data_IF_114858485189
#
_entry.id   IF_114858485189
#
_cell.length_a   1.000
_cell.length_b   1.000
_cell.length_c   1.000
_cell.angle_alpha   90.00
_cell.angle_beta   90.00
_cell.angle_gamma   90.00
#
_symmetry.space_group_name_H-M   'P 1'
#
loop_
_entity.id
_entity.type
_entity.pdbx_description
1 polymer ?
#
# COMPACT_ATOMS: atom_id res chain seq x y z
N UNK A 1 -24.89 -4.12 -3.93
CA UNK A 1 -23.54 -4.88 -4.56
C UNK A 1 -21.97 -4.74 -4.17
N UNK A 2 -21.59 -5.39 -3.77
CA UNK A 2 -20.28 -4.84 -2.97
C UNK A 2 -18.78 -5.31 -4.06
N UNK A 3 -18.04 -3.50 -3.67
CA UNK A 3 -17.28 -3.17 -4.33
C UNK A 3 -15.61 -3.07 -3.79
N UNK A 4 -14.09 -3.63 -3.82
CA UNK A 4 -13.33 -3.84 -3.23
C UNK A 4 -13.26 -2.12 -2.42
N UNK A 5 -13.73 -1.36 -3.23
CA UNK A 5 -13.60 0.46 -2.22
C UNK A 5 -14.44 -0.03 -1.32
N UNK A 6 -16.01 -0.17 -1.31
CA UNK A 6 -16.80 -0.19 -0.16
C UNK A 6 -16.00 -1.15 1.15
N UNK A 7 -15.33 -2.14 0.73
CA UNK A 7 -14.49 -3.08 1.65
C UNK A 7 -13.49 -2.44 2.61
N UNK A 8 -12.88 -1.67 1.98
CA UNK A 8 -11.50 -0.70 1.91
C UNK A 8 -12.04 0.51 3.19
N UNK A 9 -13.24 0.81 2.89
CA UNK A 9 -13.74 1.95 3.92
C UNK A 9 -14.28 1.43 4.74
N UNK A 10 -15.12 0.43 4.80
CA UNK A 10 -15.21 -0.47 5.89
C UNK A 10 -14.11 -0.92 6.88
N UNK A 11 -13.12 -1.34 6.53
CA UNK A 11 -11.77 -1.58 7.17
C UNK A 11 -11.20 -0.22 7.73
N UNK A 12 -11.19 0.40 6.87
CA UNK A 12 -9.97 1.67 7.11
C UNK A 12 -11.70 2.52 8.46
N UNK A 13 -12.37 2.26 8.77
CA UNK A 13 -13.22 2.44 9.65
C UNK A 13 -13.51 2.06 11.21
N UNK A 14 -12.31 1.08 10.95
CA UNK A 14 -11.87 0.44 12.16
C UNK A 14 -10.76 0.77 12.66
N UNK A 15 -9.87 1.35 12.03
CA UNK A 15 -8.63 1.72 12.71
C UNK A 15 -8.91 2.45 13.99
N UNK A 16 -7.57 1.63 14.81
CA UNK A 16 -7.33 2.39 16.29
C UNK A 16 -8.22 1.63 16.99
N UNK A 17 -9.14 0.58 16.61
CA UNK A 17 -9.43 -0.57 17.16
C UNK A 17 -8.35 -1.14 18.12
N UNK A 18 -8.23 -1.91 19.01
CA UNK A 18 -7.62 -3.14 19.92
C UNK A 18 -8.56 -3.65 20.37
N UNK A 19 -8.06 -4.87 20.86
CA UNK A 19 -8.77 -5.75 21.90
C UNK A 19 -8.12 -5.33 23.37
N UNK A 20 -7.33 -4.35 23.36
CA UNK A 20 -7.76 -4.02 24.70
C UNK A 20 -7.97 -2.73 24.69
N UNK A 21 -8.87 -1.89 23.99
CA UNK A 21 -10.16 -1.06 24.32
C UNK A 21 -10.97 -1.53 23.83
N UNK A 22 -11.36 -2.55 23.11
CA UNK A 22 -12.90 -2.71 23.54
C UNK A 22 -13.51 -3.27 25.03
N UNK A 23 -14.59 -3.02 24.84
CA UNK A 23 -15.32 -2.85 26.27
C UNK A 23 -15.94 -4.21 26.70
N UNK A 24 -15.67 -5.37 25.90
CA UNK A 24 -15.72 -6.68 26.31
C UNK A 24 -14.73 -7.73 26.00
N UNK A 25 -14.80 -8.77 27.00
CA UNK A 25 -13.46 -9.79 26.96
C UNK A 25 -13.44 -10.49 25.34
N UNK A 26 -12.27 -11.17 24.33
CA UNK A 26 -12.44 -11.52 23.02
C UNK A 26 -12.20 -10.06 22.45
N UNK A 27 -12.58 -10.05 21.27
CA UNK A 27 -12.75 -8.81 20.47
C UNK A 27 -14.17 -9.19 19.65
N UNK A 28 -14.64 -7.70 19.69
CA UNK A 28 -15.67 -7.58 18.72
C UNK A 28 -15.67 -8.66 17.29
N UNK A 29 -14.54 -8.87 16.46
CA UNK A 29 -15.02 -9.73 15.74
C UNK A 29 -15.02 -11.08 15.88
N UNK A 30 -13.85 -11.67 16.75
CA UNK A 30 -14.16 -12.70 17.81
C UNK A 30 -15.33 -13.00 17.86
N UNK A 31 -16.22 -12.25 18.55
CA UNK A 31 -17.90 -12.65 19.69
C UNK A 31 -18.32 -12.89 18.46
N UNK A 32 -18.44 -11.81 16.91
CA UNK A 32 -19.17 -11.75 16.16
C UNK A 32 -19.08 -13.32 15.34
N UNK A 33 -17.91 -13.72 15.02
CA UNK A 33 -17.45 -14.73 14.11
C UNK A 33 -17.96 -16.24 15.48
N UNK A 34 -17.90 -16.03 16.45
CA UNK A 34 -18.29 -17.13 17.31
C UNK A 34 -19.66 -17.15 17.32
N UNK A 35 -20.45 -15.78 17.13
CA UNK A 35 -22.01 -16.18 16.99
C UNK A 35 -22.94 -16.65 15.63
N UNK A 36 -22.29 -16.03 14.30
CA UNK A 36 -22.22 -16.22 13.06
C UNK A 36 -22.11 -17.69 12.68
N UNK A 37 -21.20 -18.62 13.81
CA UNK A 37 -20.50 -19.89 13.24
C UNK A 37 -20.73 -21.29 14.40
N UNK A 38 -21.89 -20.46 15.24
CA UNK A 38 -22.22 -20.99 16.48
C UNK A 38 -20.72 -21.78 17.43
N UNK A 39 -20.02 -21.02 17.61
CA UNK A 39 -18.25 -21.77 17.95
C UNK A 39 -17.91 -20.61 19.52
N UNK A 40 -18.35 -20.83 20.62
CA UNK A 40 -17.71 -20.18 21.34
C UNK A 40 -16.31 -19.60 21.25
N UNK A 41 -15.72 -20.84 21.56
CA UNK A 41 -13.98 -20.86 21.04
C UNK A 41 -13.41 -19.17 20.47
N UNK A 42 -14.02 -18.47 19.56
CA UNK A 42 -13.99 -17.51 18.98
C UNK A 42 -14.12 -16.03 19.32
N UNK A 43 -14.82 -16.31 20.51
CA UNK A 43 -14.65 -15.11 21.58
C UNK A 43 -13.94 -14.83 22.83
N UNK A 44 -13.01 -15.68 22.67
CA UNK A 44 -12.47 -15.70 23.91
C UNK A 44 -11.18 -15.04 23.43
N UNK A 45 -10.89 -14.58 25.02
CA UNK A 45 -9.66 -13.16 25.28
C UNK A 45 -8.32 -14.34 24.16
N UNK A 46 -7.43 -13.22 23.72
CA UNK A 46 -6.09 -13.72 23.05
C UNK A 46 -6.26 -15.10 21.71
N UNK A 47 -7.69 -15.03 21.15
CA UNK A 47 -7.57 -15.64 20.06
C UNK A 47 -7.36 -14.75 18.95
N UNK A 48 -6.29 -15.07 17.73
CA UNK A 48 -6.18 -14.28 16.67
C UNK A 48 -7.10 -13.84 16.50
N UNK A 49 -7.08 -12.71 15.77
CA UNK A 49 -8.75 -12.46 15.03
C UNK A 49 -8.42 -11.60 13.78
N UNK A 50 -7.42 -11.69 12.63
CA UNK A 50 -7.11 -11.46 11.75
C UNK A 50 -8.02 -11.96 10.70
N UNK A 51 -8.38 -12.93 10.68
CA UNK A 51 -9.26 -13.41 9.28
C UNK A 51 -10.59 -13.28 10.08
N UNK A 52 -10.99 -13.31 11.22
CA UNK A 52 -12.16 -13.04 11.29
C UNK A 52 -12.13 -11.55 11.12
N UNK A 53 -11.24 -10.25 11.24
CA UNK A 53 -11.61 -8.92 11.25
C UNK A 53 -12.23 -9.27 9.43
N UNK A 54 -11.20 -9.66 8.55
CA UNK A 54 -11.44 -9.68 7.31
C UNK A 54 -12.75 -10.24 7.11
N UNK A 55 -13.38 -11.44 7.72
CA UNK A 55 -14.67 -12.00 7.41
C UNK A 55 -15.73 -11.13 8.05
N UNK A 56 -15.49 -10.32 8.89
CA UNK A 56 -16.26 -8.81 9.33
C UNK A 56 -16.12 -7.78 8.78
N UNK A 57 -15.47 -7.44 7.65
CA UNK A 57 -15.62 -6.22 6.55
C UNK A 57 -16.17 -6.83 5.56
N UNK A 58 -16.13 -7.87 5.37
CA UNK A 58 -16.89 -8.32 3.79
C UNK A 58 -18.32 -8.73 4.16
N UNK A 59 -18.43 -9.05 5.59
CA UNK A 59 -19.77 -9.13 5.61
C UNK A 59 -20.78 -7.99 6.00
N UNK A 60 -20.26 -7.14 6.35
CA UNK A 60 -20.62 -5.57 6.69
C UNK A 60 -20.49 -4.88 5.10
N UNK A 61 -20.08 -5.70 4.18
CA UNK A 61 -20.23 -5.10 2.84
C UNK A 61 -21.45 -6.16 1.94
N UNK A 62 -22.12 -6.92 2.66
CA UNK A 62 -22.85 -7.75 2.15
C UNK A 62 -22.08 -8.95 1.40
N UNK A 63 -21.09 -9.21 1.84
CA UNK A 63 -20.34 -10.26 0.79
C UNK A 63 -19.87 -11.72 2.27
N UNK A 64 -20.87 -12.65 1.79
CA UNK A 64 -20.25 -13.64 2.86
C UNK A 64 -19.16 -14.63 2.56
N UNK A 65 -17.85 -14.49 2.50
CA UNK A 65 -16.94 -15.28 2.53
C UNK A 65 -16.24 -15.55 3.79
N UNK A 66 -16.36 -16.05 5.01
CA UNK A 66 -15.99 -16.10 6.42
C UNK A 66 -15.05 -17.42 6.60
N UNK A 67 -14.30 -16.67 7.47
CA UNK A 67 -12.96 -17.72 7.51
C UNK A 67 -12.62 -17.36 8.74
N UNK A 68 -11.87 -17.95 9.66
CA UNK A 68 -10.81 -17.44 11.03
C UNK A 68 -9.65 -18.20 10.92
N UNK A 69 -9.57 -19.00 9.53
CA UNK A 69 -7.98 -19.85 9.33
C UNK A 69 -7.44 -19.45 7.75
N UNK A 70 -6.52 -18.70 7.90
CA UNK A 70 -5.89 -17.79 6.45
C UNK A 70 -6.22 -19.08 5.38
N UNK A 71 -5.16 -20.46 5.98
CA UNK A 71 -4.49 -21.31 5.34
C UNK A 71 -5.64 -22.14 4.39
N UNK A 72 -7.30 -22.26 5.25
CA UNK A 72 -8.30 -22.93 4.60
C UNK A 72 -8.57 -21.66 3.88
N UNK A 73 -8.74 -20.13 3.66
CA UNK A 73 -9.47 -19.03 2.86
C UNK A 73 -8.45 -19.30 1.71
N UNK A 74 -7.60 -19.32 1.55
CA UNK A 74 -6.32 -19.72 0.12
C UNK A 74 -6.65 -21.06 -0.25
N UNK A 75 -6.80 -22.14 0.50
CA UNK A 75 -7.58 -23.42 -0.37
C UNK A 75 -9.37 -22.75 -0.93
N UNK A 76 -9.88 -22.56 -0.35
CA UNK A 76 -11.42 -22.14 -1.00
C UNK A 76 -11.14 -21.17 -2.30
N UNK A 77 -10.93 -20.07 -1.60
CA UNK A 77 -10.22 -19.67 -2.91
C UNK A 77 -9.50 -19.78 -4.08
N UNK A 78 -8.22 -20.77 -3.99
CA UNK A 78 -8.09 -21.38 -4.58
C UNK A 78 -8.99 -22.41 -6.30
N UNK A 79 -9.83 -23.23 -5.45
CA UNK A 79 -10.91 -24.02 -5.71
C UNK A 79 -11.55 -22.96 -6.22
N UNK A 80 -12.09 -21.98 -5.80
CA UNK A 80 -12.97 -20.90 -6.77
C UNK A 80 -11.80 -19.90 -8.05
N UNK A 81 -11.16 -20.62 -8.22
CA UNK A 81 -10.32 -19.08 -9.21
C UNK A 81 -10.61 -18.03 -8.84
N UNK A 82 -10.05 -17.83 -7.68
CA UNK A 82 -10.16 -16.37 -7.23
C UNK A 82 -8.60 -15.89 -6.67
N UNK A 83 -7.79 -16.92 -6.84
CA UNK A 83 -6.33 -16.63 -7.02
C UNK A 83 -5.97 -15.20 -7.94
N UNK A 84 -4.90 -14.24 -7.56
CA UNK A 84 -4.56 -13.25 -8.62
C UNK A 84 -3.53 -13.06 -8.49
N UNK A 85 -2.22 -12.60 -9.51
CA UNK A 85 -0.93 -12.66 -9.14
C UNK A 85 -0.80 -11.17 -7.85
N UNK A 86 0.34 -11.06 -7.82
CA UNK A 86 0.40 -10.09 -6.32
C UNK A 86 0.71 -8.71 -7.21
N UNK A 87 1.42 -8.70 -8.72
CA UNK A 87 1.05 -7.65 -9.00
C UNK A 87 0.37 -6.89 -9.84
N UNK A 88 -1.14 -7.91 -9.67
CA UNK A 88 -2.24 -7.66 -10.24
C UNK A 88 -3.39 -7.35 -9.56
N UNK A 89 -2.51 -7.21 -7.84
CA UNK A 89 -3.33 -6.73 -6.66
C UNK A 89 -4.23 -5.55 -6.89
N UNK A 90 -5.60 -5.30 -6.41
CA UNK A 90 -6.57 -3.68 -6.56
C UNK A 90 -7.38 -4.02 -5.00
N UNK A 91 -7.40 -2.79 -4.75
CA UNK A 91 -7.74 -2.05 -3.65
C UNK A 91 -9.41 -2.82 -3.11
N UNK A 92 -9.32 -3.37 -2.10
CA UNK A 92 -9.83 -4.43 -1.84
C UNK A 92 -9.53 -5.76 -1.72
N UNK A 93 -8.92 -6.31 -2.93
CA UNK A 93 -8.54 -7.81 -2.79
C UNK A 93 -7.36 -8.23 -1.11
N UNK A 94 -7.49 -9.37 -0.94
CA UNK A 94 -6.90 -9.62 0.64
C UNK A 94 -5.44 -10.51 -0.22
N UNK A 95 -4.73 -9.82 1.11
CA UNK A 95 -3.43 -10.62 0.85
C UNK A 95 -2.96 -11.46 2.36
N UNK A 96 -2.46 -12.49 1.81
CA UNK A 96 -1.85 -13.17 2.66
C UNK A 96 -0.66 -13.42 3.20
N UNK A 97 -0.04 -13.35 4.00
CA UNK A 97 1.81 -13.52 4.40
C UNK A 97 2.13 -14.58 5.36
N UNK A 98 3.07 -15.22 4.80
CA UNK A 98 3.96 -16.19 5.58
C UNK A 98 4.97 -15.63 6.18
N UNK A 99 5.68 -14.99 7.54
CA UNK A 99 6.51 -14.42 8.00
C UNK A 99 7.56 -15.02 8.20
N UNK A 100 7.55 -16.18 8.57
CA UNK A 100 9.03 -17.54 9.02
C UNK A 100 8.85 -18.35 7.71
N UNK A 101 8.21 -18.19 6.73
CA UNK A 101 8.26 -18.74 5.14
C UNK A 101 8.25 -21.03 5.61
N UNK A 102 7.57 -20.92 6.57
CA UNK A 102 7.40 -22.53 6.38
C UNK A 102 6.06 -22.80 5.13
N UNK A 103 5.67 -22.13 5.05
CA UNK A 103 4.74 -22.63 3.59
C UNK A 103 2.93 -22.40 3.82
N UNK A 104 3.10 -22.15 5.66
CA UNK A 104 2.28 -21.95 5.84
C UNK A 104 1.62 -20.33 5.93
N UNK A 105 0.66 -19.91 5.70
CA UNK A 105 -0.02 -18.43 5.73
C UNK A 105 -0.61 -18.24 7.39
N UNK A 106 0.20 -17.36 7.91
CA UNK A 106 0.24 -16.65 9.24
C UNK A 106 -0.46 -15.24 9.61
N UNK A 107 -1.10 -14.63 8.42
CA UNK A 107 -1.60 -13.82 8.64
C UNK A 107 -2.24 -13.34 7.19
N UNK A 108 -3.41 -12.14 7.29
CA UNK A 108 -4.50 -11.70 6.18
C UNK A 108 -4.52 -10.28 6.41
N UNK A 109 -4.83 -9.39 5.46
CA UNK A 109 -5.45 -7.92 5.63
C UNK A 109 -5.66 -7.35 4.53
N UNK A 110 -6.25 -7.12 4.48
CA UNK A 110 -6.91 -5.97 2.72
C UNK A 110 -5.55 -5.30 2.42
N UNK A 111 -5.25 -5.24 0.80
CA UNK A 111 -4.76 -4.46 -0.01
C UNK A 111 -5.93 -3.03 -0.02
N UNK A 112 -5.13 -1.84 0.57
CA UNK A 112 -5.97 -0.86 0.24
C UNK A 112 -5.08 0.41 -0.90
N UNK A 113 -3.94 0.33 -1.03
CA UNK A 113 -2.95 0.56 -2.19
C UNK A 113 -1.81 -0.57 -2.38
N UNK A 114 -1.05 -0.55 -3.61
CA UNK A 114 -0.57 -1.73 -4.30
C UNK A 114 0.59 -0.34 -4.91
N UNK A 115 1.91 -1.05 -4.22
CA UNK A 115 3.10 -0.23 -4.87
C UNK A 115 3.71 -1.37 -5.42
N UNK A 116 4.98 -0.64 -6.24
CA UNK A 116 5.60 -2.20 -7.31
C UNK A 116 6.18 -2.71 -6.74
N UNK A 117 6.74 -2.82 -5.19
CA UNK A 117 7.47 -4.13 -4.64
C UNK A 117 6.26 -4.09 -3.10
N UNK A 118 5.67 -3.35 -2.88
CA UNK A 118 4.62 -3.58 -1.13
C UNK A 118 3.34 -3.41 -1.98
N UNK A 119 2.86 -3.79 -0.13
CA UNK A 119 1.52 -3.26 -0.64
C UNK A 119 1.11 -2.03 1.00
N UNK A 120 0.31 -0.81 0.46
CA UNK A 120 -0.10 -0.41 2.01
C UNK A 120 -1.63 -1.27 2.29
N UNK A 121 -1.69 -1.58 3.41
CA UNK A 121 -2.49 -2.53 3.88
C UNK A 121 -3.15 -2.47 5.08
N UNK A 122 -4.63 -2.82 5.29
CA UNK A 122 -5.24 -2.65 6.42
C UNK A 122 -5.39 -4.14 7.12
N UNK A 123 -5.12 -3.80 8.54
CA UNK A 123 -4.94 -5.27 9.22
C UNK A 123 -5.48 -5.11 10.25
N UNK A 124 -6.03 -6.84 10.70
CA UNK A 124 -6.50 -6.61 12.15
C UNK A 124 -5.63 -7.55 12.59
N UNK A 125 -5.81 -7.89 14.28
CA UNK A 125 -4.87 -8.20 14.79
C UNK A 125 -3.34 -8.38 14.88
N UNK A 126 -2.62 -6.99 13.67
CA UNK A 126 -1.31 -6.55 13.81
C UNK A 126 -0.57 -5.89 14.67
N UNK A 127 0.31 -4.85 15.26
CA UNK A 127 0.90 -3.70 15.59
C UNK A 127 1.15 -2.75 14.93
N UNK A 128 0.86 -1.80 15.66
CA UNK A 128 1.24 -0.09 15.11
C UNK A 128 3.08 -0.10 15.17
N UNK A 129 3.87 -0.83 16.04
CA UNK A 129 5.32 -0.54 16.35
C UNK A 129 5.61 -2.23 15.09
N UNK A 130 6.90 -1.66 14.33
CA UNK A 130 7.50 -2.33 13.95
C UNK A 130 8.15 -3.92 14.70
N UNK A 131 8.47 -3.33 16.07
CA UNK A 131 8.35 -4.48 17.08
C UNK A 131 7.39 -5.11 17.76
N UNK A 132 6.02 -4.99 17.52
CA UNK A 132 5.25 -5.27 17.70
C UNK A 132 5.06 -7.00 17.17
N UNK A 133 4.39 -7.70 17.71
CA UNK A 133 3.89 -9.33 16.85
C UNK A 133 2.99 -8.63 15.70
N UNK A 134 2.88 -9.10 14.69
CA UNK A 134 2.60 -8.74 13.22
C UNK A 134 1.59 -9.86 13.19
N UNK A 135 1.49 -10.97 13.56
CA UNK A 135 0.33 -11.58 13.63
C UNK A 135 -0.47 -12.22 14.83
N UNK A 136 -0.14 -11.38 15.69
CA UNK A 136 -0.69 -11.30 17.34
C UNK A 136 -0.73 -10.39 17.82
N UNK A 137 -0.72 -9.14 17.25
CA UNK A 137 -0.24 -7.71 17.53
C UNK A 137 -1.48 -6.69 18.33
N UNK A 138 -3.23 -7.90 18.08
CA UNK A 138 -4.11 -7.17 18.83
C UNK A 138 -5.20 -5.94 18.48
N UNK A 139 -4.23 -5.07 17.39
CA UNK A 139 -5.12 -3.90 16.73
C UNK A 139 -5.28 -3.96 15.57
N UNK A 140 -6.16 -3.01 14.62
CA UNK A 140 -6.28 -2.62 13.35
C UNK A 140 -5.76 -1.39 12.97
N UNK A 141 -4.57 -1.89 12.09
CA UNK A 141 -4.03 -1.05 11.54
C UNK A 141 -3.24 -0.74 10.18
N UNK A 142 -3.09 0.56 9.28
CA UNK A 142 -2.56 0.53 8.20
C UNK A 142 -0.90 -0.07 8.23
N UNK A 143 -0.55 -0.43 7.69
CA UNK A 143 0.84 -1.73 7.39
C UNK A 143 1.51 -1.24 6.05
N UNK A 144 3.07 -1.06 5.54
CA UNK A 144 3.51 -1.32 4.65
C UNK A 144 4.58 -2.52 4.67
N UNK A 145 3.52 -3.71 3.78
CA UNK A 145 3.68 -4.71 3.50
C UNK A 145 5.15 -5.15 1.66
N UNK A 146 6.13 -5.59 2.09
CA UNK A 146 6.95 -6.11 1.07
C UNK A 146 6.35 -7.35 0.10
N UNK A 147 5.99 -7.49 -0.84
CA UNK A 147 6.09 -8.63 -1.52
C UNK A 147 6.55 -10.25 -0.76
N UNK A 148 8.17 -9.72 -0.48
CA UNK A 148 8.66 -10.87 -0.17
C UNK A 148 8.15 -11.92 0.47
N UNK A 149 6.97 -11.77 1.92
CA UNK A 149 6.00 -12.18 2.53
C UNK A 149 4.94 -12.78 1.89
N UNK A 150 4.78 -12.16 0.80
CA UNK A 150 3.20 -12.56 0.43
C UNK A 150 2.83 -13.69 -0.20
N UNK A 151 2.47 -14.78 0.39
CA UNK A 151 2.16 -16.61 -0.63
C UNK A 151 0.80 -16.46 -1.22
N UNK A 152 -0.05 -15.90 -1.14
CA UNK A 152 -1.53 -15.52 -2.11
C UNK A 152 -1.81 -14.01 -1.91
N UNK A 153 -2.61 -13.56 -3.03
CA UNK A 153 -3.14 -12.25 -3.10
C UNK A 153 -4.74 -12.82 -3.58
N UNK A 154 -5.81 -12.52 -3.26
CA UNK A 154 -7.20 -13.41 -3.14
C UNK A 154 -8.29 -11.68 -3.44
N UNK A 155 -8.92 -12.38 -4.93
CA UNK A 155 -9.57 -11.35 -5.62
C UNK A 155 -11.09 -11.54 -4.72
N UNK A 156 -12.30 -11.91 -3.40
CA UNK A 156 -13.25 -11.81 -3.87
C UNK A 156 -14.11 -11.70 -4.82
N UNK A 157 -15.19 -12.41 -4.87
CA UNK A 157 -16.43 -12.00 -5.93
C UNK A 157 -17.43 -10.78 -6.05
N UNK A 158 -16.41 -9.42 -5.84
CA UNK A 158 -16.44 -8.73 -6.19
C UNK A 158 -17.43 -8.33 -7.83
N UNK A 159 -19.18 -7.80 -7.47
CA UNK A 159 -19.13 -7.06 -8.55
C UNK A 159 -18.37 -6.36 -9.33
N UNK A 160 -17.93 -6.43 -9.86
CA UNK A 160 -17.38 -5.45 -10.76
C UNK A 160 -17.71 -3.62 -10.64
N UNK A 161 -16.84 -3.12 -9.58
CA UNK A 161 -17.20 -1.92 -9.91
C UNK A 161 -16.40 -1.65 -11.28
N UNK A 162 -16.74 -1.57 -12.44
CA UNK A 162 -16.00 -0.89 -13.61
C UNK A 162 -14.91 -0.35 -13.11
N UNK A 163 -13.47 -1.27 -13.27
CA UNK A 163 -12.31 -0.70 -13.03
C UNK A 163 -12.52 0.53 -13.21
N UNK A 164 -11.89 1.48 -12.38
CA UNK A 164 -11.68 3.05 -12.50
C UNK A 164 -10.93 2.96 -13.50
N UNK A 165 -11.61 3.69 -15.32
CA UNK A 165 -11.01 3.25 -16.28
C UNK A 165 -10.08 4.71 -15.96
N UNK A 166 -8.78 3.94 -15.48
CA UNK A 166 -7.60 4.95 -15.20
C UNK A 166 -7.65 5.91 -16.55
N UNK A 167 -7.72 6.79 -17.16
CA UNK A 167 -7.89 7.26 -18.62
C UNK A 167 -6.74 6.69 -18.83
N UNK A 168 -6.61 5.52 -19.85
CA UNK A 168 -5.34 5.53 -20.43
C UNK A 168 -4.43 6.65 -20.59
N UNK A 169 -3.84 6.98 -19.79
CA UNK A 169 -2.94 8.13 -19.79
C UNK A 169 -2.54 8.68 -18.61
N UNK A 170 -3.10 8.31 -17.69
CA UNK A 170 -3.17 9.25 -16.10
C UNK A 170 -2.27 8.26 -15.62
N UNK A 171 -1.68 9.02 -14.46
CA UNK A 171 -0.78 8.05 -13.59
C UNK A 171 -1.43 8.08 -11.97
N UNK A 172 -1.06 6.58 -11.81
CA UNK A 172 -1.75 6.47 -10.51
C UNK A 172 -1.28 7.60 -9.28
N UNK A 173 -2.22 8.18 -8.48
CA UNK A 173 -1.83 9.02 -7.19
C UNK A 173 -1.64 8.16 -6.12
N UNK A 174 -0.52 7.67 -6.13
CA UNK A 174 -0.69 6.54 -5.11
C UNK A 174 0.69 7.09 -3.79
N UNK A 175 1.19 8.06 -4.68
CA UNK A 175 2.02 8.47 -3.30
C UNK A 175 3.54 7.75 -2.95
N UNK A 176 3.90 7.35 -4.49
CA UNK A 176 4.83 6.41 -4.47
C UNK A 176 5.75 6.82 -5.92
N UNK A 177 7.02 7.61 -6.00
CA UNK A 177 7.95 7.59 -7.21
C UNK A 177 8.51 6.57 -7.45
N UNK A 178 7.50 5.98 -7.91
CA UNK A 178 8.69 4.47 -8.72
C UNK A 178 8.37 4.93 -10.31
N UNK A 179 8.93 3.38 -10.97
CA UNK A 179 9.51 3.61 -12.70
C UNK A 179 8.14 4.01 -13.01
N UNK A 180 7.01 4.10 -13.06
CA UNK A 180 5.63 4.74 -13.50
C UNK A 180 5.70 6.07 -13.54
N UNK A 181 5.83 6.95 -11.68
CA UNK A 181 5.79 7.94 -12.02
C UNK A 181 7.33 8.73 -12.71
N UNK A 182 8.21 7.76 -12.61
CA UNK A 182 9.81 8.51 -13.46
C UNK A 182 9.54 9.04 -15.17
N UNK A 183 8.45 7.68 -14.98
CA UNK A 183 8.44 7.95 -16.58
C UNK A 183 7.14 9.15 -17.41
N UNK A 184 6.64 9.18 -16.69
CA UNK A 184 5.35 10.30 -16.64
C UNK A 184 5.86 11.92 -16.92
N UNK A 185 7.06 11.87 -15.52
CA UNK A 185 7.64 12.90 -15.22
C UNK A 185 8.96 12.86 -16.57
N UNK A 186 9.66 12.14 -16.97
CA UNK A 186 10.63 12.14 -18.33
C UNK A 186 9.82 12.34 -19.27
N UNK A 187 9.14 12.21 -19.76
CA UNK A 187 7.64 12.74 -20.97
C UNK A 187 7.50 14.02 -20.89
N UNK A 188 6.97 14.20 -19.70
CA UNK A 188 6.95 15.72 -19.29
C UNK A 188 8.07 16.67 -19.68
N UNK A 189 9.10 16.24 -19.09
CA UNK A 189 10.39 17.18 -19.14
C UNK A 189 11.05 16.70 -20.54
N UNK A 190 10.76 15.69 -21.24
CA UNK A 190 11.40 15.81 -22.77
C UNK A 190 12.66 14.64 -22.57
N UNK A 191 12.80 13.91 -21.26
CA UNK A 191 13.99 13.21 -20.87
C UNK A 191 14.28 11.74 -21.69
N UNK A 192 14.75 10.84 -21.86
CA UNK A 192 14.78 9.55 -22.04
C UNK A 192 13.72 8.58 -21.05
N UNK A 193 12.51 8.12 -21.62
CA UNK A 193 11.57 7.76 -21.05
C UNK A 193 11.74 6.20 -20.58
N UNK A 194 13.23 5.67 -20.09
CA UNK A 194 13.28 4.28 -19.33
C UNK A 194 12.49 4.34 -18.03
N UNK A 195 12.22 5.15 -17.77
CA UNK A 195 11.46 5.30 -15.65
C UNK A 195 12.89 4.99 -15.05
N UNK A 196 14.56 5.35 -15.41
CA UNK A 196 14.94 5.42 -14.09
C UNK A 196 15.88 6.92 -14.14
N UNK A 197 16.04 6.87 -12.49
CA UNK A 197 16.32 7.83 -11.84
C UNK A 197 17.44 7.83 -11.34
N UNK A 198 19.29 7.93 -12.58
CA UNK A 198 20.00 7.24 -12.58
C UNK A 198 21.25 7.83 -11.51
N UNK A 199 22.20 7.51 -10.99
CA UNK A 199 23.04 8.26 -10.47
C UNK A 199 23.14 9.06 -9.02
N UNK A 200 22.18 8.29 -8.60
CA UNK A 200 21.78 9.68 -7.16
C UNK A 200 22.76 8.98 -6.11
N UNK A 201 23.62 10.41 -5.37
CA UNK A 201 24.38 10.11 -3.90
C UNK A 201 23.45 9.29 -2.70
N UNK A 202 23.41 8.32 -2.28
CA UNK A 202 22.90 7.42 -1.40
C UNK A 202 22.65 8.07 -0.35
N UNK A 203 23.50 8.58 -0.07
CA UNK A 203 23.33 9.26 1.39
C UNK A 203 21.86 9.64 1.58
N UNK A 204 21.40 10.77 0.33
CA UNK A 204 20.32 11.46 -0.23
C UNK A 204 19.16 10.73 -0.31
N UNK A 205 19.32 9.13 -0.23
CA UNK A 205 17.87 8.28 0.05
C UNK A 205 16.90 8.87 1.57
N UNK A 206 17.94 9.39 2.26
CA UNK A 206 16.45 9.56 3.66
C UNK A 206 16.18 10.45 3.61
N UNK A 207 16.16 11.53 2.32
CA UNK A 207 15.10 12.64 2.17
C UNK A 207 14.09 12.53 1.37
N UNK A 208 14.29 11.25 0.65
CA UNK A 208 13.42 10.97 -0.59
C UNK A 208 12.80 9.66 -0.32
N UNK A 209 12.12 9.45 1.20
CA UNK A 209 11.56 8.43 1.67
C UNK A 209 10.19 7.38 0.67
N UNK A 210 9.96 8.23 -0.06
CA UNK A 210 8.84 7.85 -0.98
C UNK A 210 9.35 7.66 -2.40
N UNK A 211 10.62 7.10 -2.28
CA UNK A 211 11.21 6.40 -3.44
C UNK A 211 10.85 5.16 -3.48
N UNK A 212 10.29 4.72 -4.88
CA UNK A 212 10.08 3.42 -5.17
C UNK A 212 11.28 2.72 -6.15
N UNK A 213 10.77 1.74 -7.44
CA UNK A 213 11.72 0.72 -8.02
C UNK A 213 11.95 2.65 -9.14
N UNK A 214 13.43 1.64 -9.92
CA UNK A 214 14.20 3.07 -10.82
C UNK A 214 15.05 3.57 -10.34
N UNK A 215 15.14 3.99 -9.02
CA UNK A 215 16.60 4.72 -8.54
C UNK A 215 17.48 3.89 -8.60
N UNK A 216 18.64 4.35 -8.93
CA UNK A 216 19.98 4.09 -9.24
C UNK A 216 20.50 5.21 -8.02
N UNK A 217 21.11 3.90 -7.00
CA UNK A 217 22.01 4.91 -5.75
C UNK A 217 23.77 4.60 -5.54
N UNK A 218 24.25 5.32 -5.70
CA UNK A 218 25.59 5.56 -6.02
C UNK A 218 26.27 6.04 -4.94
N UNK A 219 27.92 6.02 -4.58
CA UNK A 219 28.50 6.61 -3.44
C UNK A 219 28.74 8.26 -3.87
N UNK A 220 30.41 8.24 -3.53
CA UNK A 220 30.76 9.90 -4.30
C UNK A 220 30.89 10.11 -6.14
N UNK A 221 31.24 8.44 -6.37
CA UNK A 221 30.92 9.12 -7.67
C UNK A 221 29.85 9.03 -8.48
N UNK A 222 28.32 9.29 -8.16
CA UNK A 222 27.12 9.82 -8.54
C UNK A 222 27.26 11.29 -9.07
N UNK A 223 26.57 10.88 -10.56
CA UNK A 223 26.82 12.02 -11.71
C UNK A 223 25.09 13.30 -11.67
N UNK A 224 24.20 12.27 -11.28
CA UNK A 224 22.99 12.84 -11.20
C UNK A 224 22.04 12.27 -12.34
N UNK A 225 20.94 12.58 -12.25
CA UNK A 225 20.45 12.57 -13.36
C UNK A 225 19.83 13.66 -14.13
N UNK A 226 19.78 13.76 -15.55
CA UNK A 226 19.07 14.57 -16.37
C UNK A 226 17.50 14.94 -16.02
N UNK A 227 16.86 14.05 -15.47
CA UNK A 227 15.35 14.12 -15.47
C UNK A 227 15.73 15.35 -13.89
N UNK A 228 16.01 15.10 -13.25
CA UNK A 228 16.66 15.41 -11.45
C UNK A 228 16.93 16.91 -12.08
N UNK A 229 17.76 17.16 -13.40
CA UNK A 229 18.04 18.43 -13.19
C UNK A 229 17.44 19.38 -13.93
N UNK A 230 16.78 18.69 -14.83
CA UNK A 230 15.25 19.55 -15.73
C UNK A 230 14.15 19.79 -14.33
N UNK A 231 14.07 19.03 -13.55
CA UNK A 231 13.10 19.59 -12.40
C UNK A 231 13.92 20.84 -11.24
N UNK A 232 14.99 20.44 -11.25
CA UNK A 232 15.67 21.55 -10.44
C UNK A 232 16.03 22.54 -11.36
N UNK A 233 15.44 22.89 -12.38
CA UNK A 233 15.69 24.03 -13.17
C UNK A 233 13.88 24.69 -13.33
N UNK A 234 13.20 23.90 -13.26
CA UNK A 234 12.02 24.53 -13.11
C UNK A 234 11.67 25.10 -11.33
N UNK A 235 12.28 24.09 -10.97
CA UNK A 235 12.07 24.79 -9.23
C UNK A 235 12.66 25.64 -8.66
N UNK A 236 13.73 26.33 -9.73
CA UNK A 236 14.61 26.95 -9.57
C UNK A 236 15.51 26.87 -8.63
N UNK A 237 16.62 25.79 -8.17
CA UNK A 237 17.65 25.43 -8.17
C UNK A 237 18.63 25.01 -8.48
N UNK A 238 20.03 24.96 -8.09
CA UNK A 238 21.01 24.14 -8.67
C UNK A 238 21.12 23.48 -9.67
N UNK A 239 21.26 22.88 -10.64
CA UNK A 239 20.54 22.02 -11.53
C UNK A 239 21.98 20.81 -11.91
N UNK A 240 22.03 20.65 -10.59
CA UNK A 240 22.83 19.23 -10.37
C UNK A 240 22.67 17.62 -10.26
N UNK A 241 21.41 17.97 -10.96
CA UNK A 241 20.64 16.42 -10.76
C UNK A 241 20.75 15.42 -9.80
N UNK A 242 21.22 15.64 -8.84
CA UNK A 242 20.96 15.38 -7.61
C UNK A 242 20.40 15.55 -6.47
N UNK A 243 19.06 14.36 -5.79
CA UNK A 243 17.98 14.85 -5.64
C UNK A 243 18.53 14.61 -3.93
N UNK A 244 18.93 15.86 -3.23
CA UNK A 244 19.54 16.03 -2.11
C UNK A 244 17.95 17.28 -1.17
N UNK A 245 18.51 17.18 0.07
CA UNK A 245 17.49 18.39 0.97
C UNK A 245 17.09 19.71 -0.16
N UNK A 246 18.28 20.32 -0.10
CA UNK A 246 17.57 21.24 -1.52
C UNK A 246 16.56 21.09 -2.30
N UNK A 247 16.57 19.92 -3.41
CA UNK A 247 16.06 19.59 -4.15
C UNK A 247 14.43 19.29 -3.15
N UNK A 248 14.09 18.46 -2.45
CA UNK A 248 12.96 18.26 -1.64
C UNK A 248 12.93 19.10 -1.12
N UNK A 249 13.27 20.22 -0.28
CA UNK A 249 12.52 21.71 -0.36
C UNK A 249 12.15 22.61 -1.56
N UNK A 250 12.58 22.74 -2.65
CA UNK A 250 12.34 23.61 -4.14
C UNK A 250 11.06 22.52 -4.63
N UNK A 251 11.40 21.08 -4.46
CA UNK A 251 10.13 20.20 -5.30
C UNK A 251 8.83 20.77 -3.95
N UNK A 252 8.09 20.83 -2.72
CA UNK A 252 7.92 20.55 -1.89
C UNK A 252 7.00 22.38 -2.24
N UNK A 253 7.64 23.26 -2.02
CA UNK A 253 7.50 24.73 -2.33
C UNK A 253 6.98 24.83 -3.79
N UNK A 254 7.02 24.17 -4.72
CA UNK A 254 6.75 24.16 -6.01
C UNK A 254 5.31 23.55 -6.15
N UNK A 255 5.40 22.12 -5.39
CA UNK A 255 3.77 21.73 -5.48
C UNK A 255 3.13 22.21 -4.18
N UNK A 256 3.48 23.18 -3.53
CA UNK A 256 2.75 23.32 -2.62
C UNK A 256 1.87 22.86 -1.34
N UNK A 257 2.82 22.12 -1.15
CA UNK A 257 2.79 20.97 -0.03
C UNK A 257 3.65 21.71 1.38
N UNK A 258 3.50 21.30 2.51
CA UNK A 258 4.60 21.64 3.52
C UNK A 258 5.83 21.29 3.39
N UNK A 259 7.06 22.25 3.54
CA UNK A 259 8.57 22.10 3.44
C UNK A 259 9.26 21.15 4.45
N UNK A 260 8.95 20.65 4.93
CA UNK A 260 9.70 19.54 5.92
C UNK A 260 10.87 19.12 5.34
N UNK A 261 11.19 19.39 4.37
CA UNK A 261 12.94 18.80 3.27
C UNK A 261 12.63 17.18 3.33
N UNK A 262 11.98 16.99 3.58
CA UNK A 262 11.14 15.02 3.48
C UNK A 262 10.17 14.93 2.13
N UNK A 263 11.00 14.43 0.67
CA UNK A 263 9.50 14.31 -0.20
C UNK A 263 8.75 12.64 -0.36
N UNK A 264 8.33 12.68 1.29
CA UNK A 264 7.20 11.49 1.86
C UNK A 264 5.90 11.49 0.79
N UNK A 265 5.29 10.74 1.13
CA UNK A 265 3.74 9.96 0.24
C UNK A 265 3.12 11.54 -0.36
N UNK A 266 2.86 12.36 0.66
CA UNK A 266 2.14 13.58 0.18
C UNK A 266 2.74 14.63 -0.37
N UNK A 267 3.67 14.73 -0.21
CA UNK A 267 4.65 15.19 -1.74
C UNK A 267 4.62 14.89 -2.83
N UNK A 268 4.44 13.25 -3.29
CA UNK A 268 4.81 12.61 -4.19
C UNK A 268 3.43 12.42 -4.67
N UNK A 269 2.52 12.37 -4.28
CA UNK A 269 0.78 12.56 -4.31
C UNK A 269 0.72 13.98 -5.25
N UNK A 270 1.04 15.22 -4.72
CA UNK A 270 0.74 16.42 -5.27
C UNK A 270 1.45 16.48 -6.36
N UNK A 271 2.96 15.78 -7.07
CA UNK A 271 3.31 15.69 -8.03
C UNK A 271 2.88 15.06 -9.04
N UNK A 272 2.35 13.84 -8.23
CA UNK A 272 1.76 12.79 -9.50
C UNK A 272 -0.16 13.61 -9.69
N UNK A 273 -0.54 14.27 -9.01
CA UNK A 273 -1.45 15.31 -9.53
C UNK A 273 -1.44 16.22 -10.29
N UNK A 274 -0.41 16.88 -10.31
CA UNK A 274 0.22 17.99 -11.28
C UNK A 274 0.17 17.32 -12.50
N UNK A 275 1.00 15.85 -12.29
CA UNK A 275 1.39 15.63 -13.76
C UNK A 275 0.39 14.72 -14.42
N UNK A 276 -0.69 14.66 -13.85
CA UNK A 276 -2.13 14.48 -14.66
C UNK A 276 -2.56 15.43 -15.01
N UNK A 277 -2.79 16.53 -14.04
CA UNK A 277 -3.50 17.87 -15.24
C UNK A 277 -2.46 18.19 -16.15
N UNK A 278 -1.70 17.94 -16.16
CA UNK A 278 -0.76 18.27 -17.70
C UNK A 278 -0.77 17.28 -18.65
N UNK A 279 -0.64 16.36 -17.86
CA UNK A 279 -1.14 14.97 -19.44
C UNK A 279 -2.64 15.36 -19.74
N UNK A 280 -3.72 15.54 -18.93
CA UNK A 280 -4.89 15.44 -19.65
C UNK A 280 -5.02 16.88 -20.27
N UNK A 281 -4.29 17.50 -20.74
CA UNK A 281 -4.53 19.01 -21.42
C UNK A 281 -4.10 18.47 -22.67
N UNK A 282 -3.73 17.50 -23.29
CA UNK A 282 -3.41 17.84 -24.87
C UNK A 282 -4.45 16.92 -25.69
#
# INVERSE_FOLDING_TARGET
>A
MTTGNQVIKCAASQLGYSRWNDPAAGTKYGRWYAQVMGASYFANSGVPYCDMFVSWCLEQCGLQFRSAYVPGRINYARQKGWLVKREDALPGDLVCFDWDRDGTADHIGFVEIRYSWSYQTIEGNTSGSWRGSQSNGGGVYRRTRSFDSVVAVIRPPYKSAARPVVPTGTLAVDGWWGTATTRALQRINGTQQDGVVSSQYAPNKQYIPAVGSGWQWEGESAQGSQLIAKMQKAFRTTPDGIAGPAFAQAMQRYYKVPVDGYVGADSVRAMQRAINRQLGRK
#
